data_IF_337776545618
#
_entry.id   IF_337776545618
#
_cell.length_a   1.000
_cell.length_b   1.000
_cell.length_c   1.000
_cell.angle_alpha   90.00
_cell.angle_beta   90.00
_cell.angle_gamma   90.00
#
_symmetry.space_group_name_H-M   'P 1'
#
loop_
_entity.id
_entity.type
_entity.pdbx_description
1 polymer ?
#
# COMPACT_ATOMS: atom_id res chain seq x y z
N UNK A 1 -6.35 0.91 7.32
CA UNK A 1 -5.62 1.51 6.24
C UNK A 1 -5.63 2.88 5.69
N UNK A 2 -4.19 3.67 5.97
CA UNK A 2 -4.24 4.88 5.26
C UNK A 2 -3.18 4.96 4.35
N UNK A 3 -3.60 5.51 3.38
CA UNK A 3 -2.57 5.43 1.95
C UNK A 3 -1.85 6.71 2.16
N UNK A 4 -1.74 7.33 3.16
CA UNK A 4 -0.64 8.35 3.24
C UNK A 4 0.60 7.84 4.22
N UNK A 5 0.37 6.30 4.82
CA UNK A 5 1.77 5.62 5.41
C UNK A 5 1.83 5.10 4.35
N UNK A 6 3.04 4.36 4.68
CA UNK A 6 3.62 3.29 3.87
C UNK A 6 3.90 2.11 4.96
N UNK A 7 3.79 1.13 4.29
CA UNK A 7 3.90 -0.27 5.26
C UNK A 7 4.96 -1.27 4.96
N UNK A 8 5.22 -2.04 5.58
CA UNK A 8 6.25 -3.09 5.20
C UNK A 8 5.55 -4.44 5.66
N UNK A 9 5.96 -5.78 5.00
CA UNK A 9 4.74 -6.55 5.05
C UNK A 9 5.94 -8.02 4.43
N UNK A 10 5.51 -8.76 4.73
CA UNK A 10 6.23 -10.58 4.28
C UNK A 10 5.23 -11.05 3.55
N UNK A 11 5.73 -11.89 2.40
CA UNK A 11 4.81 -13.27 1.72
C UNK A 11 4.43 -13.85 2.08
N UNK A 12 3.27 -14.12 2.43
CA UNK A 12 2.84 -15.40 2.96
C UNK A 12 3.42 -16.86 2.33
N UNK A 13 3.39 -16.82 0.89
CA UNK A 13 3.75 -17.85 0.17
C UNK A 13 5.26 -18.00 0.08
N UNK A 14 6.01 -16.77 0.68
CA UNK A 14 7.31 -16.99 0.70
C UNK A 14 8.34 -16.65 1.89
N UNK A 15 7.93 -17.35 2.84
CA UNK A 15 8.41 -16.80 4.20
C UNK A 15 9.88 -16.49 3.88
N UNK A 16 10.40 -15.16 5.04
CA UNK A 16 11.24 -14.39 4.77
C UNK A 16 11.77 -13.79 3.89
N UNK A 17 10.69 -13.50 3.28
CA UNK A 17 10.24 -12.42 1.78
C UNK A 17 9.74 -11.30 2.06
N UNK A 18 10.59 -10.61 2.42
CA UNK A 18 9.74 -8.83 3.11
C UNK A 18 9.66 -7.74 1.94
N UNK A 19 9.23 -6.61 1.87
CA UNK A 19 8.13 -5.90 0.81
C UNK A 19 7.93 -4.63 1.84
N UNK A 20 8.05 -3.78 0.96
CA UNK A 20 7.66 -2.15 1.08
C UNK A 20 5.90 -2.16 0.35
N UNK A 21 5.25 -1.19 1.02
CA UNK A 21 3.54 -1.45 0.28
C UNK A 21 3.35 0.28 0.63
N UNK A 22 3.64 0.84 -0.85
CA UNK A 22 3.37 2.48 -0.62
C UNK A 22 1.88 2.47 -1.02
N UNK A 23 1.30 3.84 -0.71
CA UNK A 23 -0.05 4.18 -0.62
C UNK A 23 -1.23 3.16 -0.94
N UNK A 24 -1.06 1.71 -0.13
CA UNK A 24 -1.70 0.71 -0.53
C UNK A 24 -3.67 1.37 -0.54
N UNK A 25 -4.47 0.99 -1.03
CA UNK A 25 -5.80 1.60 -1.23
C UNK A 25 -6.48 0.53 -1.96
N UNK A 26 -8.03 0.09 -1.33
CA UNK A 26 -8.90 -0.68 -1.74
C UNK A 26 -9.64 -0.12 -3.13
N UNK A 27 -9.41 -0.57 -4.88
CA UNK A 27 -10.44 0.18 -5.28
C UNK A 27 -11.89 -0.33 -5.56
N UNK A 28 -12.71 0.61 -5.47
CA UNK A 28 -14.40 0.42 -5.25
C UNK A 28 -14.88 -0.30 -5.80
N UNK A 29 -13.62 0.11 -7.91
CA UNK A 29 -14.61 -0.26 -8.56
C UNK A 29 -14.37 -2.19 -9.21
N UNK A 30 -12.97 -2.53 -8.38
CA UNK A 30 -13.13 -3.81 -8.88
C UNK A 30 -12.43 -4.67 -6.99
N UNK A 31 -12.62 -3.78 -6.50
CA UNK A 31 -12.34 -4.87 -4.90
C UNK A 31 -11.23 -4.79 -4.80
N UNK A 32 -10.42 -4.78 -5.26
CA UNK A 32 -8.70 -5.26 -5.30
C UNK A 32 -7.84 -4.18 -4.39
N UNK A 33 -6.82 -4.61 -3.87
CA UNK A 33 -6.07 -4.19 -2.61
C UNK A 33 -5.10 -3.90 -3.88
N UNK A 34 -4.62 -2.30 -3.96
CA UNK A 34 -3.57 -1.91 -4.70
C UNK A 34 -2.53 -1.25 -4.13
N UNK A 35 -1.21 -1.36 -4.42
CA UNK A 35 -0.21 -0.58 -3.40
C UNK A 35 1.23 -0.61 -4.44
N UNK A 36 2.13 0.18 -4.41
CA UNK A 36 3.38 0.35 -4.98
C UNK A 36 4.43 -0.05 -4.79
N UNK A 37 4.98 -1.65 -5.13
CA UNK A 37 6.48 -2.05 -4.49
C UNK A 37 7.70 -1.55 -4.92
N UNK A 38 8.11 -0.50 -4.52
CA UNK A 38 9.45 -0.29 -4.69
C UNK A 38 10.39 -1.02 -5.85
N UNK A 39 10.68 -0.55 -7.21
CA UNK A 39 11.57 -1.26 -7.71
C UNK A 39 10.20 -2.54 -8.74
N UNK A 40 9.16 -2.94 -8.40
CA UNK A 40 8.40 -4.08 -8.65
C UNK A 40 7.20 -3.72 -9.30
N UNK A 41 6.64 -2.38 -9.30
CA UNK A 41 5.32 -1.52 -9.37
C UNK A 41 4.44 -1.98 -8.80
N UNK A 42 3.25 -1.09 -9.29
CA UNK A 42 1.83 -1.79 -8.66
C UNK A 42 1.34 -2.87 -8.95
N UNK A 43 1.55 -3.68 -7.66
CA UNK A 43 0.87 -4.72 -7.24
C UNK A 43 -0.93 -4.66 -7.13
N UNK A 44 -1.81 -5.62 -7.25
CA UNK A 44 -3.26 -5.74 -7.09
C UNK A 44 -3.38 -6.82 -6.66
N UNK A 45 -3.54 -7.24 -5.47
CA UNK A 45 -4.14 -8.61 -4.54
C UNK A 45 -5.87 -8.62 -4.49
N UNK A 46 -6.13 -9.31 -4.92
CA UNK A 46 -7.62 -9.98 -4.62
C UNK A 46 -8.12 -10.72 -3.39
N UNK A 47 -8.78 -10.19 -2.69
CA UNK A 47 -8.74 -10.29 -1.10
C UNK A 47 -10.28 -9.41 -0.52
N UNK A 48 -9.90 -8.77 0.88
CA UNK A 48 -10.49 -8.46 1.73
C UNK A 48 -9.63 -8.05 3.17
N UNK A 49 -9.89 -6.72 3.48
CA UNK A 49 -9.37 -6.33 4.75
C UNK A 49 -9.71 -7.25 6.17
N UNK A 50 -8.79 -7.82 6.74
CA UNK A 50 -10.03 -8.58 7.65
C UNK A 50 -9.71 -7.63 9.51
N UNK A 51 -8.41 -7.14 9.04
CA UNK A 51 -8.64 -6.41 10.30
C UNK A 51 -7.89 -5.27 10.15
N UNK A 52 -7.88 -3.84 11.03
CA UNK A 52 -7.46 -2.67 10.64
C UNK A 52 -7.02 -2.01 11.85
N UNK A 53 -6.29 -1.25 12.83
CA UNK A 53 -5.64 -1.17 13.68
C UNK A 53 -5.46 0.24 13.50
N UNK A 54 -5.17 0.90 12.26
CA UNK A 54 -4.24 2.02 12.51
C UNK A 54 -2.90 1.97 12.49
N UNK A 55 -2.14 1.18 13.01
CA UNK A 55 -0.65 0.37 13.26
C UNK A 55 -0.35 -0.47 12.14
N UNK A 56 -1.53 -1.06 11.80
CA UNK A 56 -1.43 -2.23 11.12
C UNK A 56 -2.28 -2.78 10.47
N UNK A 57 -2.72 -3.16 9.44
CA UNK A 57 -4.03 -4.13 8.90
C UNK A 57 -3.52 -5.53 8.49
N UNK A 58 -4.27 -6.09 8.35
CA UNK A 58 -4.28 -7.53 7.28
C UNK A 58 -5.58 -7.85 6.61
N UNK A 59 -4.54 -8.65 5.27
CA UNK A 59 -5.33 -8.74 4.31
C UNK A 59 -5.07 -10.17 4.00
N UNK A 60 -6.93 -10.80 4.18
CA UNK A 60 -7.26 -12.10 3.15
C UNK A 60 -6.84 -12.37 2.01
N UNK A 61 -5.52 -12.68 1.19
CA UNK A 61 -5.20 -12.56 -0.20
C UNK A 61 -6.11 -14.14 -0.83
N UNK A 62 -6.92 -14.32 -1.89
CA UNK A 62 -7.41 -15.26 -2.24
C UNK A 62 -7.30 -15.17 -3.65
N UNK A 63 -5.79 -14.48 -4.41
CA UNK A 63 -5.17 -15.06 -5.59
C UNK A 63 -4.73 -15.62 -5.66
N UNK A 64 -5.72 -16.11 -6.90
CA UNK A 64 -4.86 -17.38 -7.74
C UNK A 64 -3.80 -17.03 -9.07
N UNK A 65 -4.85 -15.95 -9.60
CA UNK A 65 -3.82 -15.45 -10.70
C UNK A 65 -2.39 -15.05 -10.54
N UNK A 66 -1.81 -14.47 -9.54
CA UNK A 66 -0.48 -14.39 -9.64
C UNK A 66 0.41 -15.60 -8.68
N UNK A 67 -0.27 -16.76 -8.81
CA UNK A 67 0.70 -18.17 -9.12
C UNK A 67 0.93 -18.17 -7.74
N UNK A 68 -0.61 -18.37 -6.41
CA UNK A 68 -0.82 -18.64 -5.22
C UNK A 68 -0.14 -17.68 -4.36
N UNK A 69 -0.13 -16.97 -4.60
CA UNK A 69 0.23 -15.99 -3.10
C UNK A 69 -1.09 -15.61 -2.57
N UNK A 70 -2.25 -16.43 -2.41
CA UNK A 70 -2.57 -16.91 -1.44
C UNK A 70 -2.19 -16.78 0.30
N UNK A 71 -2.80 -16.05 0.96
CA UNK A 71 -2.84 -16.25 2.60
C UNK A 71 -3.22 -14.69 3.21
N UNK A 72 -2.67 -15.18 4.62
CA UNK A 72 -2.50 -13.50 5.34
C UNK A 72 -1.92 -12.62 5.34
N UNK A 73 -1.57 -11.50 4.63
CA UNK A 73 -0.93 -10.75 4.74
C UNK A 73 -1.25 -9.55 5.95
N UNK A 74 0.08 -9.58 6.54
CA UNK A 74 -0.09 -8.56 7.65
C UNK A 74 1.13 -6.82 6.84
N UNK A 75 0.31 -6.23 6.62
CA UNK A 75 0.57 -4.67 6.23
C UNK A 75 1.08 -4.08 7.84
N UNK A 76 2.48 -3.73 8.13
CA UNK A 76 2.69 -3.31 9.41
C UNK A 76 3.07 -1.70 8.83
N UNK A 77 2.84 -0.73 10.03
CA UNK A 77 2.66 0.63 9.28
C UNK A 77 4.42 0.66 9.59
N UNK A 78 5.21 1.28 8.80
CA UNK A 78 6.35 1.42 8.42
C UNK A 78 7.06 2.84 9.11
N UNK A 79 7.62 3.19 10.80
CA UNK A 79 7.94 3.89 11.53
C UNK A 79 9.95 4.18 11.17
N UNK A 80 10.28 5.26 11.30
CA UNK A 80 11.88 5.63 11.21
C UNK A 80 12.47 4.70 12.11
N UNK A 81 11.83 4.17 13.51
CA UNK A 81 12.97 3.75 14.37
C UNK A 81 13.00 2.46 13.66
N UNK A 82 12.12 1.46 13.29
CA UNK A 82 11.86 -0.03 12.96
C UNK A 82 12.68 0.24 11.02
N UNK A 83 12.44 1.50 10.49
CA UNK A 83 13.58 1.49 9.41
C UNK A 83 14.63 1.59 9.25
N UNK A 84 15.47 2.11 10.42
CA UNK A 84 16.54 2.26 10.27
C UNK A 84 17.40 1.10 11.30
N UNK A 85 16.49 0.17 11.96
CA UNK A 85 17.14 -1.09 12.63
C UNK A 85 17.15 -1.60 11.51
N UNK A 86 16.13 -2.19 10.95
CA UNK A 86 16.02 -3.85 10.10
C UNK A 86 15.64 -3.11 8.79
N UNK A 87 14.65 -2.30 8.00
CA UNK A 87 14.23 -2.01 6.73
C UNK A 87 14.65 -1.81 5.63
N UNK A 88 16.02 -0.93 6.31
CA UNK A 88 17.14 -0.39 5.22
C UNK A 88 17.91 -1.44 4.91
N UNK A 89 17.85 -2.28 5.15
CA UNK A 89 19.01 -3.73 5.36
C UNK A 89 18.80 -4.41 3.45
N UNK A 90 17.21 -4.81 3.87
CA UNK A 90 16.97 -5.20 2.58
C UNK A 90 15.79 -4.55 1.35
N UNK A 91 16.04 -3.29 1.25
CA UNK A 91 15.17 -2.64 0.40
C UNK A 91 16.12 -1.80 -0.28
N UNK A 92 15.78 -1.66 -1.87
CA UNK A 92 16.43 -0.61 -2.70
C UNK A 92 16.51 0.54 -1.96
N UNK A 93 18.01 1.05 -1.97
CA UNK A 93 18.02 2.49 -1.95
C UNK A 93 17.76 2.72 -0.36
N UNK A 94 18.04 1.86 0.47
CA UNK A 94 17.51 2.17 1.89
C UNK A 94 18.41 3.05 2.84
N UNK A 95 20.29 2.72 2.44
CA UNK A 95 20.48 3.92 3.16
C UNK A 95 20.34 5.18 3.08
N UNK A 96 20.48 6.15 1.34
CA UNK A 96 19.91 6.74 1.48
C UNK A 96 18.47 7.58 2.16
N UNK A 97 17.51 6.65 1.84
CA UNK A 97 15.96 6.94 2.70
C UNK A 97 16.70 7.19 4.19
N UNK A 98 17.49 6.09 5.09
CA UNK A 98 17.69 6.22 6.35
C UNK A 98 18.27 7.66 6.64
N UNK A 99 19.70 8.43 5.77
CA UNK A 99 20.38 9.11 5.61
C UNK A 99 19.40 10.63 5.66
N UNK A 100 18.37 10.83 4.39
CA UNK A 100 18.11 11.73 4.50
C UNK A 100 16.35 11.81 5.16
N UNK A 101 15.94 11.08 5.86
CA UNK A 101 14.28 10.83 6.30
C UNK A 101 14.76 11.51 7.75
N UNK A 102 14.31 12.50 8.29
CA UNK A 102 14.18 12.81 9.82
C UNK A 102 13.59 11.89 11.22
N UNK A 103 12.58 11.68 10.40
CA UNK A 103 10.79 10.81 11.18
C UNK A 103 10.42 10.44 10.44
N UNK A 104 9.24 9.49 10.65
CA UNK A 104 7.96 8.60 10.45
C UNK A 104 7.46 9.74 9.42
N UNK A 105 7.17 11.01 9.42
CA UNK A 105 6.61 11.70 8.42
C UNK A 105 6.98 12.01 7.18
N UNK A 106 8.03 12.12 7.56
CA UNK A 106 9.38 12.28 6.25
C UNK A 106 9.69 10.97 5.17
N UNK A 107 9.36 10.11 6.24
CA UNK A 107 9.98 8.92 5.53
C UNK A 107 8.32 8.24 4.71
N UNK A 108 7.72 8.13 5.24
CA UNK A 108 6.36 8.13 4.34
C UNK A 108 6.30 9.44 3.14
N UNK A 109 6.14 10.06 3.77
CA UNK A 109 6.22 11.17 2.67
C UNK A 109 7.41 10.97 1.41
N UNK A 110 8.47 10.73 1.58
CA UNK A 110 9.85 10.46 0.54
C UNK A 110 9.27 9.05 0.09
N UNK A 111 8.37 7.86 0.38
CA UNK A 111 7.96 6.94 -0.60
C UNK A 111 6.89 7.48 -1.47
N UNK A 112 5.94 8.08 -1.52
CA UNK A 112 5.17 8.82 -2.07
C UNK A 112 5.32 9.32 -2.87
N UNK A 113 6.36 10.07 -2.67
CA UNK A 113 6.78 10.96 -3.36
C UNK A 113 7.69 10.12 -4.60
N UNK A 114 8.61 9.22 -4.57
CA UNK A 114 9.55 8.44 -5.43
C UNK A 114 8.71 7.41 -5.78
N UNK A 115 7.82 6.65 -5.31
CA UNK A 115 7.19 5.51 -5.81
C UNK A 115 5.37 5.55 -5.52
N UNK A 116 5.04 6.82 -6.41
CA UNK A 116 3.45 6.50 -6.59
C UNK A 116 2.83 5.50 -7.24
N UNK A 117 1.74 5.34 -6.53
CA UNK A 117 1.12 4.38 -6.81
C UNK A 117 -0.56 5.36 -7.80
N UNK A 118 -0.58 4.87 -8.66
CA UNK A 118 -1.19 5.54 -9.98
C UNK A 118 -3.05 5.67 -9.49
N UNK A 119 -3.11 4.21 -9.10
CA UNK A 119 -4.37 3.59 -8.79
C UNK A 119 -5.43 5.08 -7.84
N UNK A 120 -4.53 5.39 -6.99
CA UNK A 120 -4.87 6.37 -5.90
C UNK A 120 -5.45 7.88 -6.64
N UNK A 121 -4.61 8.39 -7.65
CA UNK A 121 -5.35 9.13 -8.59
C UNK A 121 -6.51 8.56 -9.27
N UNK A 122 -6.30 7.73 -9.95
CA UNK A 122 -7.76 7.31 -10.71
C UNK A 122 -9.16 7.53 -9.77
N UNK A 123 -8.62 6.57 -8.76
CA UNK A 123 -9.92 6.42 -7.64
C UNK A 123 -10.21 7.65 -7.87
N UNK A 124 -9.73 8.47 -7.36
CA UNK A 124 -10.02 9.82 -6.84
C UNK A 124 -10.73 10.70 -7.90
N UNK A 125 -10.33 10.37 -9.05
CA UNK A 125 -10.84 10.81 -10.46
C UNK A 125 -12.04 10.66 -10.84
N UNK A 126 -12.18 9.01 -10.43
CA UNK A 126 -13.73 8.25 -10.85
C UNK A 126 -14.44 8.87 -9.72
N UNK A 127 -13.99 9.16 -8.44
CA UNK A 127 -15.06 9.41 -6.97
C UNK A 127 -15.84 10.94 -7.55
N UNK A 128 -15.20 11.81 -8.12
CA UNK A 128 -15.43 12.91 -8.51
C UNK A 128 -16.45 12.94 -9.69
N UNK A 129 -16.23 12.28 -10.57
CA UNK A 129 -17.00 12.09 -11.91
C UNK A 129 -18.64 11.46 -11.49
N UNK A 130 -18.52 10.48 -10.51
CA UNK A 130 -19.29 9.08 -9.81
C UNK A 130 -20.33 10.49 -9.28
N UNK A 131 -19.88 11.29 -8.03
CA UNK A 131 -20.58 12.45 -7.28
C UNK A 131 -21.08 13.76 -8.54
N UNK A 132 -20.67 13.51 -9.31
CA UNK A 132 -21.15 14.74 -10.41
C UNK A 132 -22.44 14.26 -10.87
N UNK A 133 -22.19 12.76 -11.79
CA UNK A 133 -23.61 12.03 -11.71
C UNK A 133 -24.80 11.91 -11.07
N UNK A 134 -24.51 11.58 -9.82
CA UNK A 134 -25.31 11.26 -8.96
C UNK A 134 -25.57 12.66 -8.32
N UNK A 135 -25.62 13.92 -8.18
CA UNK A 135 -26.34 15.09 -7.99
C UNK A 135 -26.82 15.71 -9.48
N UNK A 136 -26.80 15.18 -10.24
CA UNK A 136 -27.44 15.78 -11.43
C UNK A 136 -28.82 14.66 -11.36
N UNK A 137 -28.55 13.92 -10.79
CA UNK A 137 -29.57 12.35 -10.55
C UNK A 137 -30.54 13.03 -9.22
N UNK A 138 -30.83 14.24 -8.77
CA UNK A 138 -31.80 14.64 -7.51
C UNK A 138 -31.96 15.76 -8.30
N UNK A 139 -31.89 16.23 -9.15
CA UNK A 139 -32.91 16.97 -9.98
C UNK A 139 -33.72 17.34 -11.08
N UNK A 140 -34.77 16.09 -10.52
CA UNK A 140 -35.90 15.38 -11.28
C UNK A 140 -36.88 14.85 -10.37
#
# INVERSE_FOLDING_TARGET
>A
MDDRKTYWFEQPHMPGMFNVAVQPIVDPRDGRLHFAVPASGIWALTGKVIKDTGDYFEFECNDSVMGARGGTYKFSALDIKTFRKETWKWIAQGKDIAECCQNTADLHFWYRKNWPNSRVAEIGAWEMEENRRKGHRTDI
#
